data_IF_563842628105
#
_entry.id   IF_563842628105
#
_cell.length_a   1.000
_cell.length_b   1.000
_cell.length_c   1.000
_cell.angle_alpha   90.00
_cell.angle_beta   90.00
_cell.angle_gamma   90.00
#
_symmetry.space_group_name_H-M   'P 1'
#
loop_
_entity.id
_entity.type
_entity.pdbx_description
1 polymer ?
#
# COMPACT_ATOMS: atom_id res chain seq x y z
N UNK A 1 24.87 2.74 -0.23
CA UNK A 1 26.19 2.16 1.06
C UNK A 1 25.72 3.61 1.94
N UNK A 2 25.65 3.31 3.35
CA UNK A 2 25.89 3.64 4.75
C UNK A 2 26.38 4.62 4.86
N UNK A 3 25.91 5.51 5.85
CA UNK A 3 26.98 6.85 6.37
C UNK A 3 28.88 6.54 6.88
N UNK A 4 28.96 4.97 6.55
CA UNK A 4 30.39 4.50 6.67
C UNK A 4 31.05 4.07 5.65
N UNK A 5 30.37 4.92 4.59
CA UNK A 5 31.04 4.38 2.99
C UNK A 5 30.73 2.38 2.97
N UNK A 6 30.14 1.78 3.34
CA UNK A 6 29.89 0.54 3.44
C UNK A 6 28.82 0.22 2.56
N UNK A 7 29.03 -0.76 1.53
CA UNK A 7 28.25 -1.08 1.21
C UNK A 7 27.18 -2.74 2.19
N UNK A 8 26.32 -2.51 2.21
CA UNK A 8 25.69 -3.44 3.31
C UNK A 8 24.73 -4.45 2.82
N UNK A 9 24.13 -4.66 1.63
CA UNK A 9 23.21 -4.84 0.89
C UNK A 9 23.61 -5.23 -0.98
N UNK A 10 22.76 -6.39 -1.38
CA UNK A 10 23.59 -6.57 -2.58
C UNK A 10 22.07 -5.54 -3.51
N UNK A 11 22.11 -4.81 -4.06
CA UNK A 11 20.99 -3.68 -4.77
C UNK A 11 20.17 -4.63 -5.48
N UNK A 12 20.71 -5.60 -6.38
CA UNK A 12 20.18 -6.55 -7.34
C UNK A 12 18.97 -7.28 -6.61
N UNK A 13 19.38 -7.77 -5.05
CA UNK A 13 18.14 -8.20 -4.30
C UNK A 13 16.43 -7.89 -4.60
N UNK A 14 15.78 -8.63 -4.57
CA UNK A 14 14.15 -8.39 -4.63
C UNK A 14 14.13 -6.64 -3.90
N UNK A 15 12.98 -6.15 -4.22
CA UNK A 15 12.97 -4.30 -3.78
C UNK A 15 12.37 -4.90 -2.11
N UNK A 16 11.71 -5.71 -1.38
CA UNK A 16 11.44 -5.66 -0.46
C UNK A 16 12.87 -6.69 0.29
N UNK A 17 13.34 -7.05 -0.27
CA UNK A 17 14.54 -7.81 0.79
C UNK A 17 15.59 -5.87 0.54
N UNK A 18 16.11 -5.55 -0.55
CA UNK A 18 16.57 -3.98 0.04
C UNK A 18 16.22 -3.11 0.72
N UNK A 19 14.41 -2.76 0.58
CA UNK A 19 14.05 -2.14 1.26
C UNK A 19 14.58 -2.58 3.04
N UNK A 20 13.78 -3.32 3.23
CA UNK A 20 14.48 -3.90 4.57
C UNK A 20 15.63 -3.66 5.24
N UNK A 21 16.76 -4.07 4.16
CA UNK A 21 18.49 -3.95 4.85
C UNK A 21 18.11 -2.44 4.65
N UNK A 22 17.82 -1.58 3.99
CA UNK A 22 18.11 0.26 4.50
C UNK A 22 17.38 0.35 5.34
N UNK A 23 15.85 -0.21 5.63
CA UNK A 23 15.59 0.11 7.11
C UNK A 23 16.24 0.02 8.26
N UNK A 24 16.86 -1.49 8.39
CA UNK A 24 17.39 -1.95 9.78
C UNK A 24 18.58 -1.11 10.04
N UNK A 25 19.14 -0.68 8.60
CA UNK A 25 20.21 0.85 8.78
C UNK A 25 19.62 2.10 9.56
N UNK A 26 18.47 2.58 9.06
CA UNK A 26 18.37 3.74 9.52
C UNK A 26 17.11 3.59 11.11
N UNK A 27 16.60 2.40 11.35
CA UNK A 27 16.26 1.81 12.56
C UNK A 27 17.85 1.83 13.82
N UNK A 28 18.98 1.37 12.99
CA UNK A 28 20.48 1.29 13.80
C UNK A 28 20.60 2.95 13.93
N UNK A 29 20.19 3.95 13.34
CA UNK A 29 20.57 5.29 13.58
C UNK A 29 21.31 5.52 12.41
N UNK A 30 21.87 4.46 11.46
CA UNK A 30 22.76 5.29 9.88
C UNK A 30 21.66 5.89 9.15
N UNK A 31 22.31 6.57 8.01
CA UNK A 31 21.72 6.97 6.74
C UNK A 31 22.28 6.52 5.45
N UNK A 32 21.39 6.36 4.80
CA UNK A 32 21.29 5.37 3.43
C UNK A 32 22.03 6.34 2.76
N UNK A 33 23.04 5.89 1.52
CA UNK A 33 22.82 7.08 0.21
C UNK A 33 22.82 5.63 -0.85
N UNK A 34 22.54 6.20 -2.41
CA UNK A 34 22.77 5.91 -3.13
C UNK A 34 23.94 6.08 -3.84
N UNK A 35 25.27 5.39 -4.16
CA UNK A 35 26.17 6.08 -5.25
C UNK A 35 26.66 5.30 -6.10
N UNK A 36 26.71 6.80 -7.38
CA UNK A 36 26.04 6.41 -9.01
C UNK A 36 28.07 6.26 -9.09
N UNK A 37 28.98 6.92 -7.94
CA UNK A 37 30.51 6.42 -8.35
C UNK A 37 31.17 5.05 -9.43
N UNK A 38 30.27 3.96 -8.82
CA UNK A 38 30.95 2.74 -9.67
C UNK A 38 30.33 2.80 -11.17
N UNK A 39 29.14 4.01 -11.75
CA UNK A 39 29.27 3.84 -12.90
C UNK A 39 29.78 4.77 -13.17
N UNK A 40 29.85 5.66 -12.89
CA UNK A 40 30.91 6.91 -13.50
C UNK A 40 32.29 6.01 -13.64
N UNK A 41 32.89 5.35 -13.06
CA UNK A 41 34.24 4.83 -12.76
C UNK A 41 34.26 3.59 -14.31
N UNK A 42 32.77 3.37 -14.20
CA UNK A 42 32.86 2.50 -15.58
C UNK A 42 32.83 3.35 -17.20
N UNK A 43 32.97 4.35 -16.86
CA UNK A 43 32.40 5.73 -18.06
C UNK A 43 31.41 5.74 -18.48
N UNK A 44 30.08 5.58 -17.76
CA UNK A 44 28.33 5.99 -18.03
C UNK A 44 28.45 6.94 -17.50
N UNK A 45 28.17 7.84 -18.26
CA UNK A 45 27.19 9.46 -18.45
C UNK A 45 26.27 9.48 -17.97
N UNK A 46 25.61 9.79 -16.74
CA UNK A 46 24.68 9.85 -16.36
C UNK A 46 23.46 10.23 -16.64
N UNK A 47 23.42 11.85 -17.14
CA UNK A 47 22.81 12.48 -17.73
C UNK A 47 22.01 12.14 -19.31
N UNK A 48 23.03 11.24 -19.79
CA UNK A 48 22.63 10.19 -21.19
C UNK A 48 22.11 9.38 -20.82
N UNK A 49 22.02 8.08 -19.99
CA UNK A 49 21.59 7.08 -19.39
C UNK A 49 20.35 7.27 -18.65
N UNK A 50 20.65 8.00 -17.31
CA UNK A 50 19.30 8.74 -16.73
C UNK A 50 18.83 10.17 -16.55
N UNK A 51 19.02 10.58 -18.04
CA UNK A 51 18.61 11.88 -18.04
C UNK A 51 17.38 12.77 -16.67
N UNK A 52 15.91 12.22 -16.45
CA UNK A 52 15.11 11.77 -16.00
C UNK A 52 15.56 12.67 -14.06
N UNK A 53 16.52 11.17 -13.84
CA UNK A 53 17.35 11.51 -12.68
C UNK A 53 17.91 12.34 -12.48
N UNK A 54 18.81 12.20 -13.31
CA UNK A 54 20.46 13.57 -13.30
C UNK A 54 19.36 14.88 -13.36
N UNK A 55 18.54 15.31 -14.28
CA UNK A 55 17.69 16.47 -14.12
C UNK A 55 17.42 16.79 -12.48
N UNK A 56 16.49 15.64 -12.21
CA UNK A 56 15.88 16.18 -10.72
C UNK A 56 16.88 16.24 -9.63
N UNK A 57 18.12 15.54 -9.52
CA UNK A 57 18.56 16.23 -8.45
C UNK A 57 19.75 17.05 -8.60
N UNK A 58 19.95 17.89 -10.07
CA UNK A 58 20.58 18.92 -10.54
C UNK A 58 19.62 19.80 -9.88
N UNK A 59 18.54 19.89 -10.00
CA UNK A 59 16.89 20.78 -9.51
C UNK A 59 17.25 21.00 -8.10
N UNK A 60 17.52 19.51 -7.48
CA UNK A 60 17.98 19.95 -6.09
C UNK A 60 19.46 20.33 -5.64
N UNK A 61 20.28 20.72 -6.86
CA UNK A 61 21.25 21.08 -6.34
C UNK A 61 22.37 19.79 -5.35
N UNK A 62 22.21 18.68 -5.81
CA UNK A 62 22.92 17.17 -5.82
C UNK A 62 23.22 16.90 -7.39
N UNK A 63 24.89 16.88 -7.07
CA UNK A 63 25.70 16.45 -8.35
C UNK A 63 25.88 14.88 -8.62
N UNK A 64 25.02 13.92 -8.80
CA UNK A 64 25.54 12.33 -8.36
C UNK A 64 26.65 12.09 -9.07
N UNK A 65 27.50 12.72 -10.00
CA UNK A 65 29.05 12.23 -10.24
C UNK A 65 30.03 12.65 -8.87
N UNK A 66 29.85 13.36 -7.85
CA UNK A 66 30.76 13.61 -6.70
C UNK A 66 29.70 13.36 -5.15
N UNK A 67 28.75 13.09 -5.27
CA UNK A 67 27.30 13.64 -4.41
C UNK A 67 27.10 12.19 -3.85
N UNK A 68 27.10 11.89 -2.44
CA UNK A 68 25.84 10.39 -1.89
C UNK A 68 24.74 11.06 -2.51
N UNK A 69 23.70 10.30 -2.53
CA UNK A 69 22.47 10.89 -2.81
C UNK A 69 21.65 10.25 -1.67
N UNK A 70 20.70 10.92 -0.44
CA UNK A 70 20.15 9.82 0.60
C UNK A 70 18.81 9.77 -0.18
N UNK A 71 18.79 8.47 0.63
CA UNK A 71 17.54 7.84 0.17
C UNK A 71 16.68 7.37 1.28
N UNK A 72 15.85 6.94 1.61
CA UNK A 72 15.01 6.21 2.27
C UNK A 72 13.50 5.55 1.61
N UNK A 73 13.27 4.39 2.45
CA UNK A 73 12.01 3.55 1.88
C UNK A 73 10.93 4.20 1.80
N UNK A 74 10.05 4.12 1.07
CA UNK A 74 8.55 4.88 1.01
C UNK A 74 7.39 3.66 0.46
N UNK A 75 6.03 3.83 0.80
CA UNK A 75 4.99 3.04 0.77
C UNK A 75 4.83 3.49 -0.82
N UNK A 76 4.46 2.96 -1.67
CA UNK A 76 4.43 3.10 -3.70
C UNK A 76 3.70 2.37 -3.72
N UNK A 77 2.84 1.26 -3.73
CA UNK A 77 2.22 0.97 -4.81
C UNK A 77 1.13 -0.18 -3.58
N UNK A 78 -0.32 -0.13 -4.16
CA UNK A 78 -1.05 -1.32 -3.22
C UNK A 78 -1.17 -2.50 -4.07
N UNK A 79 -0.49 -3.55 -3.91
CA UNK A 79 -0.90 -4.99 -4.43
C UNK A 79 -2.37 -5.88 -3.97
N UNK A 80 -3.06 -5.29 -3.43
CA UNK A 80 -4.10 -5.90 -2.75
C UNK A 80 -5.25 -4.79 -2.87
N UNK A 81 -6.83 -4.51 -3.11
CA UNK A 81 -8.00 -4.29 -3.49
C UNK A 81 -9.04 -4.93 -3.23
N UNK A 82 -9.81 -4.27 -3.94
CA UNK A 82 -11.26 -4.68 -4.25
C UNK A 82 -10.98 -6.14 -5.04
N UNK A 83 -10.99 -7.27 -4.62
CA UNK A 83 -11.74 -8.17 -5.34
C UNK A 83 -11.75 -8.24 -6.78
N UNK A 84 -11.67 -8.74 -7.92
CA UNK A 84 -12.27 -9.15 -8.90
C UNK A 84 -12.07 -10.55 -9.73
N UNK A 85 -12.97 -10.99 -10.62
CA UNK A 85 -12.47 -11.88 -11.70
C UNK A 85 -11.78 -11.65 -12.70
N UNK A 86 -11.52 -12.31 -13.73
CA UNK A 86 -10.47 -12.11 -15.05
C UNK A 86 -10.96 -10.83 -15.65
N UNK A 87 -12.51 -10.04 -15.68
CA UNK A 87 -13.05 -9.21 -16.42
C UNK A 87 -13.00 -8.28 -15.33
N UNK A 88 -12.56 -8.17 -14.41
CA UNK A 88 -12.33 -7.31 -13.19
C UNK A 88 -14.02 -6.93 -12.65
N UNK A 89 -14.85 -7.47 -12.61
CA UNK A 89 -15.98 -7.77 -11.76
C UNK A 89 -16.12 -8.37 -10.29
N UNK A 90 -16.49 -6.77 -9.50
CA UNK A 90 -16.25 -7.45 -8.27
C UNK A 90 -17.57 -8.47 -7.77
N UNK A 91 -17.49 -9.05 -6.58
CA UNK A 91 -18.96 -9.60 -5.63
C UNK A 91 -20.24 -9.32 -6.16
N UNK A 92 -19.77 -7.90 -6.03
CA UNK A 92 -21.10 -6.96 -6.35
C UNK A 92 -21.45 -6.95 -7.66
N UNK A 93 -22.88 -6.71 -8.23
CA UNK A 93 -23.35 -6.79 -9.35
C UNK A 93 -23.18 -5.75 -9.78
N UNK A 94 -22.82 -5.81 -11.18
CA UNK A 94 -22.64 -4.28 -11.67
C UNK A 94 -21.79 -3.26 -11.33
N UNK A 95 -20.60 -3.87 -10.24
CA UNK A 95 -19.48 -3.11 -10.04
C UNK A 95 -18.45 -3.76 -10.51
N UNK A 96 -17.55 -2.61 -11.05
CA UNK A 96 -15.88 -3.00 -11.31
C UNK A 96 -15.43 -2.41 -11.00
N UNK A 97 -13.80 -2.72 -10.87
CA UNK A 97 -12.80 -2.27 -10.16
C UNK A 97 -11.15 -2.70 -11.14
N UNK A 98 -10.79 -1.76 -11.40
CA UNK A 98 -9.72 -2.35 -12.33
C UNK A 98 -8.78 -1.20 -12.10
N UNK A 99 -7.08 -1.92 -12.34
CA UNK A 99 -5.82 -1.10 -11.77
C UNK A 99 -5.90 -1.35 -10.33
N UNK A 100 -5.20 -0.29 -9.77
CA UNK A 100 -4.12 -0.20 -8.29
C UNK A 100 -5.22 -0.51 -7.41
N UNK A 101 -6.62 0.10 -7.87
CA UNK A 101 -7.85 -0.43 -6.43
C UNK A 101 -8.19 -1.31 -6.51
N UNK A 102 -8.09 -2.25 -7.72
CA UNK A 102 -8.54 -3.58 -7.76
C UNK A 102 -7.32 -4.97 -6.93
N UNK A 103 -7.64 -6.06 -6.88
CA UNK A 103 -6.84 -7.44 -6.53
C UNK A 103 -7.43 -8.41 -7.84
N UNK A 104 -6.43 -8.18 -8.53
CA UNK A 104 -6.73 -9.18 -9.78
C UNK A 104 -5.85 -10.40 -10.10
N UNK A 105 -5.10 -10.70 -8.89
CA UNK A 105 -4.35 -11.72 -8.48
C UNK A 105 -2.98 -11.83 -8.99
N UNK A 106 -2.67 -10.61 -10.34
CA UNK A 106 -1.62 -10.69 -10.94
C UNK A 106 -0.14 -10.21 -10.46
N UNK A 107 -0.40 -9.94 -9.12
CA UNK A 107 0.78 -9.13 -8.18
C UNK A 107 1.06 -10.03 -7.33
N UNK A 108 0.21 -11.30 -7.04
CA UNK A 108 0.40 -11.92 -5.65
C UNK A 108 0.80 -11.55 -4.60
N UNK A 109 1.86 -11.19 -3.82
CA UNK A 109 2.40 -11.30 -2.56
C UNK A 109 3.82 -10.23 -2.94
N UNK A 110 4.32 -9.89 -4.14
CA UNK A 110 4.96 -8.93 -4.36
C UNK A 110 4.99 -8.19 -6.55
N UNK A 111 4.25 -6.88 -6.42
CA UNK A 111 3.98 -6.49 -7.64
C UNK A 111 5.88 -6.62 -8.60
N UNK A 112 6.04 -7.31 -9.45
CA UNK A 112 6.71 -6.69 -10.65
C UNK A 112 7.09 -5.36 -11.06
N UNK A 113 8.41 -4.97 -11.09
CA UNK A 113 8.22 -3.76 -11.88
C UNK A 113 7.53 -3.84 -13.03
N UNK A 114 6.52 -2.19 -13.73
CA UNK A 114 6.19 -1.98 -14.85
C UNK A 114 4.84 -3.30 -15.26
N UNK A 115 4.51 -3.87 -14.54
CA UNK A 115 3.35 -4.38 -14.71
C UNK A 115 2.33 -3.73 -14.37
N UNK A 116 2.11 -2.46 -13.31
CA UNK A 116 0.75 -2.21 -12.73
C UNK A 116 0.24 -0.89 -13.52
N UNK A 117 1.13 -0.65 -14.92
CA UNK A 117 0.27 0.08 -15.89
C UNK A 117 -0.40 -0.84 -17.05
N UNK A 118 0.17 -1.81 -16.97
CA UNK A 118 0.07 -2.65 -17.78
C UNK A 118 -1.03 -3.57 -17.70
N UNK A 119 -1.11 -3.72 -16.42
CA UNK A 119 -2.72 -4.14 -15.53
C UNK A 119 -3.71 -3.13 -16.03
N UNK A 120 -3.39 -2.05 -15.87
CA UNK A 120 -4.99 -0.72 -15.68
C UNK A 120 -5.14 -0.88 -17.49
N UNK A 121 -4.42 -1.02 -18.03
CA UNK A 121 -4.84 -0.83 -19.92
C UNK A 121 -5.39 -2.38 -20.02
N UNK A 122 -5.19 -3.77 -19.62
CA UNK A 122 -5.63 -4.99 -20.02
C UNK A 122 -7.08 -5.15 -19.21
N UNK A 123 -7.23 -5.08 -17.65
CA UNK A 123 -8.21 -5.33 -16.71
C UNK A 123 -9.04 -4.09 -17.86
N UNK A 124 -8.78 -2.91 -18.05
CA UNK A 124 -9.59 -1.69 -18.08
C UNK A 124 -10.33 -2.08 -19.64
N UNK A 125 -10.06 -2.67 -20.16
CA UNK A 125 -10.30 -3.09 -21.50
C UNK A 125 -11.41 -4.09 -21.47
N UNK A 126 -10.81 -5.20 -20.91
CA UNK A 126 -11.58 -6.49 -20.55
C UNK A 126 -12.96 -5.97 -19.84
N UNK A 127 -12.87 -4.82 -18.94
CA UNK A 127 -14.24 -4.59 -17.95
C UNK A 127 -14.72 -3.95 -18.89
N UNK A 128 -14.71 -2.94 -19.76
CA UNK A 128 -15.06 -2.13 -20.91
C UNK A 128 -15.86 -3.10 -21.49
N UNK A 129 -15.16 -4.22 -22.36
CA UNK A 129 -15.96 -4.92 -23.08
C UNK A 129 -17.42 -5.73 -22.32
N UNK A 130 -16.91 -6.28 -20.79
CA UNK A 130 -18.03 -6.80 -20.63
C UNK A 130 -18.72 -6.07 -20.20
N UNK A 131 -18.77 -4.79 -19.49
CA UNK A 131 -20.05 -3.65 -19.65
C UNK A 131 -20.59 -3.60 -20.97
N UNK A 132 -19.87 -3.47 -21.84
CA UNK A 132 -20.97 -3.27 -23.15
C UNK A 132 -21.63 -4.64 -23.38
N UNK A 133 -21.21 -5.76 -22.82
CA UNK A 133 -22.72 -6.90 -22.99
C UNK A 133 -23.10 -6.97 -22.03
N UNK A 134 -23.16 -6.56 -20.38
CA UNK A 134 -23.92 -6.49 -19.42
C UNK A 134 -24.85 -5.78 -19.42
N UNK A 135 -24.82 -4.19 -19.85
CA UNK A 135 -25.60 -2.88 -19.32
C UNK A 135 -26.60 -3.56 -20.43
N UNK A 136 -27.25 -3.94 -21.31
CA UNK A 136 -27.79 -4.13 -21.86
C UNK A 136 -28.74 -5.13 -21.07
N UNK A 137 -28.56 -5.28 -19.81
CA UNK A 137 -29.47 -7.08 -19.12
C UNK A 137 -29.83 -5.71 -17.95
N UNK A 138 -29.41 -4.48 -17.75
CA UNK A 138 -29.99 -3.90 -17.06
C UNK A 138 -30.83 -2.79 -16.94
N UNK A 139 -31.76 -3.16 -15.65
CA UNK A 139 -33.09 -1.79 -16.25
C UNK A 139 -32.34 -0.80 -14.95
N UNK A 140 -32.29 0.50 -15.59
CA UNK A 140 -32.48 1.64 -14.15
C UNK A 140 -33.25 1.86 -13.82
N UNK A 141 -32.95 1.79 -12.21
CA UNK A 141 -33.91 1.79 -11.09
C UNK A 141 -33.84 3.31 -10.71
N UNK A 142 -34.85 4.01 -10.37
CA UNK A 142 -34.50 5.26 -9.53
C UNK A 142 -33.84 4.67 -7.79
N UNK A 143 -32.74 5.92 -7.73
CA UNK A 143 -32.09 5.18 -6.34
C UNK A 143 -33.13 6.31 -5.21
N UNK A 144 -33.41 5.90 -3.98
CA UNK A 144 -33.90 6.36 -2.98
C UNK A 144 -32.79 6.71 -2.04
N UNK A 145 -31.59 6.52 -2.29
CA UNK A 145 -30.33 6.64 -1.17
C UNK A 145 -30.45 7.85 -0.98
N UNK A 146 -30.70 8.21 0.62
CA UNK A 146 -30.56 9.92 1.26
C UNK A 146 -29.38 9.32 2.41
N UNK A 147 -28.28 10.04 2.08
CA UNK A 147 -27.59 10.37 3.35
C UNK A 147 -27.77 10.97 4.92
N UNK A 148 -28.45 10.17 5.72
CA UNK A 148 -29.12 10.65 6.96
C UNK A 148 -28.18 10.19 7.96
N UNK A 149 -27.08 10.54 7.88
CA UNK A 149 -25.14 10.59 8.75
C UNK A 149 -25.68 12.19 10.00
N UNK A 150 -25.89 11.56 10.85
CA UNK A 150 -25.68 12.59 11.50
C UNK A 150 -24.62 12.81 12.71
N UNK A 151 -23.95 13.88 13.02
CA UNK A 151 -22.86 13.69 14.27
C UNK A 151 -22.29 15.54 14.32
N UNK A 152 -21.72 15.43 15.52
CA UNK A 152 -21.37 17.15 15.89
C UNK A 152 -19.83 16.90 16.21
N UNK A 153 -19.34 15.41 16.59
CA UNK A 153 -17.93 15.59 16.87
C UNK A 153 -16.81 15.47 15.51
N UNK A 154 -15.89 16.34 16.40
CA UNK A 154 -14.73 16.16 15.09
C UNK A 154 -13.72 15.25 15.80
N UNK A 155 -12.64 14.62 14.57
CA UNK A 155 -11.97 13.81 14.75
C UNK A 155 -10.98 13.81 16.16
N UNK A 156 -10.68 12.47 16.43
CA UNK A 156 -9.68 12.89 17.74
C UNK A 156 -7.87 13.15 17.09
N UNK A 157 -8.08 12.26 15.81
CA UNK A 157 -6.72 12.07 15.29
C UNK A 157 -6.93 12.77 14.07
N UNK A 158 -5.83 13.33 12.97
CA UNK A 158 -5.39 13.60 11.63
C UNK A 158 -4.78 12.62 10.64
N UNK A 159 -4.38 12.74 9.54
CA UNK A 159 -4.15 12.18 8.84
C UNK A 159 -2.52 12.00 9.10
N UNK A 160 -1.67 12.78 9.55
CA UNK A 160 -0.37 12.88 9.77
C UNK A 160 -0.20 11.91 11.22
N UNK A 161 -1.25 11.62 12.21
CA UNK A 161 -1.35 10.52 13.57
C UNK A 161 -1.65 9.30 12.85
N UNK A 162 -2.61 9.11 12.08
CA UNK A 162 -2.89 7.74 10.91
C UNK A 162 -1.68 7.35 10.12
N UNK A 163 -0.94 8.51 9.25
CA UNK A 163 0.26 7.65 8.85
C UNK A 163 0.97 7.65 9.34
N UNK A 164 1.72 8.08 11.03
CA UNK A 164 2.44 7.72 11.99
C UNK A 164 2.53 6.36 12.51
N UNK A 165 1.03 5.90 13.25
CA UNK A 165 0.66 5.02 13.50
C UNK A 165 1.08 3.78 12.25
N UNK A 166 0.63 3.70 11.01
CA UNK A 166 1.07 2.78 9.98
C UNK A 166 2.58 2.59 9.86
N UNK A 167 2.94 4.02 9.79
CA UNK A 167 4.43 3.64 9.46
C UNK A 167 5.38 2.98 10.35
N UNK A 168 5.02 3.15 11.57
CA UNK A 168 5.33 3.06 13.30
C UNK A 168 5.35 1.16 13.46
N UNK A 169 4.37 0.50 12.87
CA UNK A 169 3.15 -0.35 13.55
C UNK A 169 3.14 -1.84 12.33
N UNK A 170 3.22 -1.07 11.11
CA UNK A 170 2.76 -1.40 9.84
C UNK A 170 3.40 -1.84 8.73
N UNK A 171 4.83 -0.94 9.04
CA UNK A 171 5.81 -0.37 7.85
C UNK A 171 6.19 -2.16 6.97
N UNK A 172 7.96 -2.33 7.08
CA UNK A 172 8.32 -3.05 6.99
C UNK A 172 8.94 -4.39 7.15
N UNK A 173 8.68 -4.25 8.96
CA UNK A 173 8.92 -5.37 9.64
C UNK A 173 7.99 -5.34 10.44
N UNK A 174 7.21 -6.16 10.55
CA UNK A 174 5.85 -6.43 11.45
C UNK A 174 5.93 -7.91 12.46
N UNK A 175 5.14 -7.48 13.45
CA UNK A 175 5.16 -8.74 14.71
C UNK A 175 3.70 -8.75 15.10
N UNK A 176 2.91 -9.64 15.82
CA UNK A 176 1.83 -9.41 16.31
C UNK A 176 1.61 -8.52 17.63
N UNK A 177 2.56 -8.46 18.25
CA UNK A 177 1.91 -6.94 19.38
C UNK A 177 2.34 -6.16 18.45
N UNK A 178 2.53 -5.44 17.82
CA UNK A 178 2.18 -3.85 16.84
C UNK A 178 1.29 -3.85 15.89
N UNK A 179 1.23 -5.32 15.28
CA UNK A 179 -0.03 -4.84 14.89
C UNK A 179 -1.69 -5.50 15.58
N UNK A 180 -1.28 -5.70 16.49
CA UNK A 180 -2.76 -5.85 17.76
C UNK A 180 -3.12 -4.62 17.84
N UNK A 181 -2.04 -3.57 18.88
CA UNK A 181 -1.57 -2.16 19.14
C UNK A 181 -2.68 -1.27 17.95
N UNK A 182 -1.95 -1.60 16.57
CA UNK A 182 -3.09 -0.45 15.44
C UNK A 182 -4.03 -1.01 15.59
N UNK A 183 -4.44 -2.46 15.65
CA UNK A 183 -6.14 -2.67 15.40
C UNK A 183 -6.53 -2.02 16.29
N UNK A 184 -6.50 -2.55 17.66
CA UNK A 184 -7.24 -1.48 18.84
C UNK A 184 -7.38 -0.36 18.91
N UNK A 185 -6.21 0.35 17.80
CA UNK A 185 -6.25 1.92 17.86
C UNK A 185 -7.13 2.64 17.07
N UNK A 186 -7.22 1.53 15.55
CA UNK A 186 -8.04 1.78 14.73
C UNK A 186 -9.61 1.64 14.92
N UNK A 187 -9.87 0.46 15.34
CA UNK A 187 -11.21 0.07 15.91
C UNK A 187 -11.64 1.00 16.62
N UNK A 188 -11.05 1.83 17.67
CA UNK A 188 -11.58 2.71 18.53
C UNK A 188 -11.35 3.71 17.65
N UNK A 189 -10.80 4.72 16.48
CA UNK A 189 -11.14 5.80 15.76
C UNK A 189 -12.36 5.08 15.09
N UNK A 190 -12.21 3.93 14.42
CA UNK A 190 -13.89 3.59 13.46
C UNK A 190 -15.19 3.43 14.41
N UNK A 191 -15.31 3.65 15.71
CA UNK A 191 -16.20 3.43 16.64
C UNK A 191 -16.48 5.14 16.66
N UNK A 192 -15.19 6.03 17.22
CA UNK A 192 -15.58 7.51 17.19
C UNK A 192 -16.17 7.89 16.19
N UNK A 193 -16.09 7.20 15.07
CA UNK A 193 -16.05 8.07 13.44
C UNK A 193 -18.15 7.70 13.33
N UNK A 194 -18.32 7.35 13.84
CA UNK A 194 -20.26 7.39 13.93
C UNK A 194 -20.75 8.50 14.16
N UNK A 195 -20.09 9.06 15.47
CA UNK A 195 -20.88 10.72 15.86
C UNK A 195 -20.03 12.00 15.04
N UNK A 196 -18.86 11.52 14.02
CA UNK A 196 -18.30 12.58 13.14
C UNK A 196 -19.47 13.57 12.60
N UNK A 197 -18.75 14.83 12.32
CA UNK A 197 -19.83 15.47 11.38
C UNK A 197 -19.30 15.49 10.35
N UNK A 198 -21.22 15.34 9.40
CA UNK A 198 -20.59 14.69 7.97
C UNK A 198 -20.08 15.68 7.17
N UNK A 199 -18.55 15.84 7.25
CA UNK A 199 -18.15 16.47 6.13
C UNK A 199 -17.18 16.12 5.23
N UNK A 200 -16.80 16.98 4.09
CA UNK A 200 -16.12 16.06 3.20
C UNK A 200 -14.72 15.12 3.82
N UNK A 201 -14.49 16.19 4.60
CA UNK A 201 -12.91 16.13 5.44
C UNK A 201 -12.95 15.08 6.05
N UNK A 202 -13.89 14.85 6.78
CA UNK A 202 -14.29 13.44 7.77
C UNK A 202 -14.58 12.32 7.42
N UNK A 203 -15.16 12.56 5.95
CA UNK A 203 -15.51 11.56 5.01
C UNK A 203 -14.26 10.95 4.56
N UNK A 204 -13.28 11.40 3.95
CA UNK A 204 -11.69 11.10 3.25
C UNK A 204 -11.41 10.69 4.49
N UNK A 205 -11.05 11.23 5.76
CA UNK A 205 -10.15 10.35 7.07
C UNK A 205 -10.92 9.24 6.95
N UNK A 206 -12.12 8.73 6.91
CA UNK A 206 -12.95 7.54 7.24
C UNK A 206 -12.79 6.90 6.24
N UNK A 207 -12.54 7.22 4.75
CA UNK A 207 -11.83 6.14 3.99
C UNK A 207 -10.80 5.54 3.86
N UNK A 208 -9.99 6.31 4.71
CA UNK A 208 -8.51 6.19 4.58
C UNK A 208 -8.38 5.09 6.10
N UNK A 209 -9.12 5.74 6.83
CA UNK A 209 -8.81 5.07 8.07
C UNK A 209 -9.80 3.48 7.80
N UNK A 210 -10.62 3.30 7.44
CA UNK A 210 -10.97 1.82 7.32
C UNK A 210 -9.84 1.01 5.99
N UNK A 211 -9.15 1.98 5.29
CA UNK A 211 -8.52 0.97 4.03
C UNK A 211 -7.20 0.78 5.38
N UNK A 212 -6.51 1.25 6.16
CA UNK A 212 -5.64 0.78 6.72
C UNK A 212 -5.86 0.42 8.21
N UNK A 213 -7.46 -0.04 8.56
CA UNK A 213 -7.90 -1.32 9.16
C UNK A 213 -7.96 -2.51 8.51
N UNK A 214 -8.28 -2.69 7.49
CA UNK A 214 -8.47 -4.05 6.58
C UNK A 214 -6.79 -4.27 6.07
N UNK A 215 -6.09 -3.16 6.06
CA UNK A 215 -4.58 -3.42 5.82
C UNK A 215 -3.98 -4.19 7.17
N UNK A 216 -4.35 -3.16 8.55
CA UNK A 216 -4.10 -4.33 9.32
C UNK A 216 -4.73 -5.66 9.81
N UNK A 217 -6.35 -5.97 9.82
CA UNK A 217 -6.52 -7.16 9.58
C UNK A 217 -5.85 -8.12 8.79
N UNK A 218 -5.77 -7.78 7.50
CA UNK A 218 -4.89 -8.95 6.87
C UNK A 218 -3.39 -8.81 7.23
N UNK A 219 -3.11 -8.37 7.44
CA UNK A 219 -1.42 -8.47 7.88
C UNK A 219 -1.72 -8.96 9.27
N UNK A 220 -2.41 -8.99 10.59
CA UNK A 220 -2.67 -9.88 11.71
C UNK A 220 -3.24 -11.13 11.26
N UNK A 221 -3.80 -11.28 10.67
CA UNK A 221 -4.64 -12.75 10.34
C UNK A 221 -3.69 -13.33 9.32
N UNK A 222 -2.39 -13.44 8.79
CA UNK A 222 -1.51 -14.05 8.23
C UNK A 222 -0.56 -13.85 9.15
N UNK A 223 -0.02 -15.42 9.64
CA UNK A 223 0.85 -16.06 10.51
C UNK A 223 1.65 -16.46 9.33
N UNK A 224 2.62 -15.65 8.63
CA UNK A 224 3.48 -16.32 7.69
C UNK A 224 4.58 -14.79 6.83
N UNK A 225 5.19 -15.24 6.64
CA UNK A 225 5.80 -13.87 5.96
C UNK A 225 6.30 -14.35 4.06
N UNK A 226 5.76 -13.33 3.44
CA UNK A 226 5.48 -13.84 1.72
C UNK A 226 5.43 -12.14 1.04
N UNK A 227 6.56 -12.01 0.21
CA UNK A 227 7.19 -11.19 -0.38
C UNK A 227 6.89 -9.92 0.41
N UNK A 228 5.95 -8.66 0.37
CA UNK A 228 6.17 -7.76 0.88
C UNK A 228 5.32 -7.71 2.00
N UNK A 229 5.04 -9.04 2.54
CA UNK A 229 4.69 -9.01 4.02
C UNK A 229 5.68 -9.75 4.76
N UNK A 230 5.99 -9.31 5.76
CA UNK A 230 6.99 -9.46 6.46
C UNK A 230 6.76 -9.83 8.23
N UNK A 231 7.09 -11.03 8.58
CA UNK A 231 6.70 -11.22 10.30
C UNK A 231 7.60 -11.88 10.40
N UNK A 232 8.25 -11.12 11.73
CA UNK A 232 9.17 -11.11 12.35
C UNK A 232 9.30 -12.54 13.13
N UNK A 233 8.15 -13.04 13.80
CA UNK A 233 7.50 -13.50 14.04
C UNK A 233 6.51 -14.94 13.58
N UNK A 234 6.66 -14.78 12.56
CA UNK A 234 6.12 -15.89 11.39
C UNK A 234 7.22 -15.44 10.33
N UNK A 235 8.76 -16.36 10.40
CA UNK A 235 9.73 -15.38 9.09
C UNK A 235 9.48 -16.23 8.11
N UNK A 236 8.76 -17.54 7.97
CA UNK A 236 8.69 -18.38 6.78
C UNK A 236 7.52 -18.61 6.43
N UNK A 237 7.50 -18.77 4.46
CA UNK A 237 6.20 -18.99 4.23
C UNK A 237 5.51 -20.09 4.75
N UNK A 238 3.97 -20.84 4.61
CA UNK A 238 3.59 -21.80 5.09
C UNK A 238 2.24 -21.72 4.01
N UNK A 239 2.30 -23.29 3.50
CA UNK A 239 1.39 -23.29 2.36
C UNK A 239 -0.27 -23.30 3.05
N UNK A 240 -0.55 -23.09 4.08
CA UNK A 240 -1.75 -23.16 4.49
C UNK A 240 -1.89 -21.35 4.27
N UNK A 241 -1.46 -20.25 3.70
CA UNK A 241 -1.89 -18.66 3.49
C UNK A 241 -1.09 -18.94 1.81
N UNK A 242 -0.97 -20.19 1.09
CA UNK A 242 -0.88 -19.90 -0.39
C UNK A 242 -2.29 -19.43 -1.08
N UNK A 243 -3.09 -18.28 -0.37
CA UNK A 243 -4.03 -17.88 -0.71
C UNK A 243 -4.04 -16.45 -0.69
N UNK A 244 -5.05 -15.57 -1.26
CA UNK A 244 -5.17 -14.30 -0.93
C UNK A 244 -5.86 -14.01 0.77
N UNK A 245 -6.04 -12.77 1.29
CA UNK A 245 -6.78 -12.72 2.86
C UNK A 245 -7.55 -11.96 1.79
N UNK A 246 -8.86 -12.40 2.21
CA UNK A 246 -9.98 -11.79 2.17
C UNK A 246 -10.93 -11.29 3.39
N UNK A 247 -11.08 -9.96 3.41
CA UNK A 247 -11.78 -9.00 4.31
C UNK A 247 -12.71 -8.51 3.94
N UNK A 248 -13.95 -8.51 4.55
CA UNK A 248 -15.06 -8.49 4.66
C UNK A 248 -16.13 -7.63 5.34
N UNK A 249 -16.73 -7.49 5.28
CA UNK A 249 -17.57 -6.10 6.07
C UNK A 249 -17.90 -6.36 7.96
N UNK A 250 -17.69 -7.93 7.55
CA UNK A 250 -18.36 -8.47 8.94
C UNK A 250 -17.30 -7.91 9.88
N UNK A 251 -16.40 -7.93 9.36
CA UNK A 251 -14.59 -7.63 10.66
C UNK A 251 -15.71 -5.59 10.74
N UNK A 252 -15.97 -4.90 9.97
CA UNK A 252 -16.57 -3.60 10.32
C UNK A 252 -17.61 -3.35 11.14
N UNK A 253 -18.55 -4.66 10.90
CA UNK A 253 -19.49 -4.62 11.81
C UNK A 253 -19.34 -5.09 13.46
N UNK A 254 -18.63 -5.90 13.58
CA UNK A 254 -17.78 -6.49 14.56
C UNK A 254 -17.37 -5.21 15.17
N UNK A 255 -16.70 -4.40 15.07
CA UNK A 255 -16.27 -3.03 15.57
C UNK A 255 -17.62 -2.31 16.14
N UNK A 256 -18.41 -1.99 15.52
CA UNK A 256 -19.61 -1.37 15.63
C UNK A 256 -20.79 -1.95 16.53
N UNK A 257 -20.32 -3.59 17.11
CA UNK A 257 -21.31 -4.29 17.59
C UNK A 257 -22.65 -4.05 16.97
N UNK A 258 -22.79 -4.24 15.56
CA UNK A 258 -24.04 -4.51 14.55
C UNK A 258 -24.19 -5.47 14.15
N UNK A 259 -24.60 -6.30 15.16
CA UNK A 259 -25.11 -7.84 14.64
C UNK A 259 -26.83 -7.92 15.44
#
# INVERSE_FOLDING_TARGET
VNDKGERFVDELLPRDEVARAIYRQLKGGRKVFLDFSPLVKKGIKLEERFPTIYGFLKEKGLNPYTDLIPVNPAAHYYIGGIEVDDRGRTAVNGLYAVGECSCTGVHGANRLASNSLLEGIVFGFRAAYQIALETKLYKISKTHFKNERKGNSKPSFGIKKLKKLMWDKVGLERNEKDLSEAKEILSRWIKESVNWEPTFSNRQLLDILLVAFCTVEGALSRKESRGVHFRKDFPYERDTYRRDTIITRESYLEILNLF
#
